data_IF_152040745910
#
_entry.id   IF_152040745910
#
_cell.length_a   1.000
_cell.length_b   1.000
_cell.length_c   1.000
_cell.angle_alpha   90.00
_cell.angle_beta   90.00
_cell.angle_gamma   90.00
#
_symmetry.space_group_name_H-M   'P 1'
#
loop_
_entity.id
_entity.type
_entity.pdbx_description
1 polymer ?
#
# COMPACT_ATOMS: atom_id res chain seq x y z
N UNK A 1 13.27 -1.70 -25.49
CA UNK A 1 14.02 -1.64 -24.00
C UNK A 1 12.51 -1.31 -23.72
N UNK A 2 12.10 -1.28 -22.36
CA UNK A 2 10.51 -1.16 -21.85
C UNK A 2 10.47 0.74 -21.49
N UNK A 3 9.49 1.08 -21.61
CA UNK A 3 9.93 2.31 -21.85
C UNK A 3 9.50 2.62 -20.13
N UNK A 4 10.02 4.30 -19.98
CA UNK A 4 10.73 4.45 -18.59
C UNK A 4 9.40 5.76 -17.92
N UNK A 5 9.25 5.44 -16.95
CA UNK A 5 8.18 6.76 -16.19
C UNK A 5 9.61 6.92 -14.99
N UNK A 6 9.70 8.34 -15.39
CA UNK A 6 10.53 8.99 -14.51
C UNK A 6 10.07 9.51 -13.11
N UNK A 7 10.23 9.11 -12.31
CA UNK A 7 9.65 9.87 -10.73
C UNK A 7 11.20 10.33 -9.72
N UNK A 8 11.14 11.70 -9.96
CA UNK A 8 11.97 11.87 -8.60
C UNK A 8 11.75 12.67 -7.10
N UNK A 9 12.37 12.01 -6.37
CA UNK A 9 12.12 12.40 -5.13
C UNK A 9 12.78 12.94 -4.70
N UNK A 10 12.24 13.81 -3.59
CA UNK A 10 13.34 14.65 -2.43
C UNK A 10 13.79 16.04 -3.32
N UNK A 11 13.87 16.68 -3.97
CA UNK A 11 14.51 16.91 -5.64
C UNK A 11 14.61 18.31 -5.31
N UNK A 12 12.96 18.81 -4.78
CA UNK A 12 12.62 20.17 -4.54
C UNK A 12 12.94 20.65 -3.44
N UNK A 13 12.43 19.66 -2.35
CA UNK A 13 12.08 19.72 -0.95
C UNK A 13 11.75 18.18 -0.50
N UNK A 14 12.26 18.33 1.16
CA UNK A 14 12.07 17.10 1.82
C UNK A 14 10.79 16.17 1.57
N UNK A 15 10.81 15.46 0.76
CA UNK A 15 9.49 14.49 0.70
C UNK A 15 8.97 14.97 -0.44
N UNK A 16 8.97 15.47 -1.19
CA UNK A 16 8.55 16.10 -2.58
C UNK A 16 8.44 14.92 -3.83
N UNK A 17 7.39 14.81 -4.31
CA UNK A 17 7.76 13.97 -5.64
C UNK A 17 7.20 14.75 -6.54
N UNK A 18 8.56 14.82 -8.02
CA UNK A 18 8.36 14.82 -8.94
C UNK A 18 8.19 14.24 -10.09
N UNK A 19 6.79 14.42 -11.25
CA UNK A 19 6.28 13.11 -12.11
C UNK A 19 5.92 13.83 -13.04
N UNK A 20 6.10 13.69 -14.07
CA UNK A 20 5.34 14.16 -15.26
C UNK A 20 3.57 13.71 -14.93
N UNK A 21 1.97 14.99 -15.10
CA UNK A 21 0.96 14.66 -14.82
C UNK A 21 0.31 13.56 -15.35
N UNK A 22 1.03 12.96 -16.86
CA UNK A 22 0.41 12.07 -17.88
C UNK A 22 1.40 10.99 -18.40
N UNK A 23 1.32 9.76 -18.48
CA UNK A 23 2.41 8.91 -19.64
C UNK A 23 1.26 7.79 -20.52
N UNK A 24 2.11 7.95 -21.20
CA UNK A 24 1.02 7.26 -22.35
C UNK A 24 2.42 5.54 -22.67
N UNK A 25 1.55 4.52 -22.93
CA UNK A 25 2.46 3.24 -23.58
C UNK A 25 1.55 2.37 -23.82
N UNK A 26 2.58 1.74 -24.77
CA UNK A 26 1.34 0.10 -25.27
C UNK A 26 1.51 -0.77 -25.05
N UNK A 27 2.37 -1.02 -23.91
CA UNK A 27 2.73 -2.43 -23.04
C UNK A 27 3.33 -2.25 -21.28
N UNK A 28 3.66 -3.32 -20.48
CA UNK A 28 4.53 -3.10 -19.91
C UNK A 28 5.84 -2.27 -19.82
N UNK A 29 5.48 -1.48 -19.04
CA UNK A 29 6.64 0.10 -18.51
C UNK A 29 7.40 -0.29 -17.18
N UNK A 30 8.36 0.68 -16.70
CA UNK A 30 9.19 0.69 -15.65
C UNK A 30 8.79 1.84 -15.11
N UNK A 31 8.57 1.99 -13.93
CA UNK A 31 8.50 3.35 -12.88
C UNK A 31 10.11 3.61 -11.96
N UNK A 32 10.65 4.46 -12.78
CA UNK A 32 11.97 4.64 -12.28
C UNK A 32 12.20 6.07 -11.27
N UNK A 33 12.56 5.60 -10.40
CA UNK A 33 12.16 5.88 -9.01
C UNK A 33 13.65 6.74 -8.69
N UNK A 34 14.28 7.60 -8.56
CA UNK A 34 15.27 8.32 -8.51
C UNK A 34 14.90 9.38 -7.10
N UNK A 35 16.19 8.95 -6.46
CA UNK A 35 16.01 9.80 -4.55
C UNK A 35 17.20 10.20 -4.70
N UNK A 36 16.94 11.91 -4.63
CA UNK A 36 17.60 13.27 -4.33
C UNK A 36 17.91 13.42 -3.17
N UNK A 37 17.68 12.55 -2.22
CA UNK A 37 17.56 12.94 -0.79
C UNK A 37 17.40 12.19 0.33
N UNK A 38 16.72 12.38 1.40
CA UNK A 38 16.83 11.06 2.28
C UNK A 38 16.13 10.30 2.27
N UNK A 39 16.39 9.13 2.63
CA UNK A 39 16.00 7.69 2.46
C UNK A 39 14.21 7.80 2.49
N UNK A 40 13.12 7.39 2.05
CA UNK A 40 11.97 7.87 1.74
C UNK A 40 11.17 6.43 1.55
N UNK A 41 10.07 6.27 2.18
CA UNK A 41 9.15 5.20 1.77
C UNK A 41 8.08 5.72 0.77
N UNK A 42 7.86 5.02 -0.29
CA UNK A 42 7.01 5.46 -1.43
C UNK A 42 6.10 4.13 -1.73
N UNK A 43 4.42 4.60 -1.39
CA UNK A 43 3.58 3.49 -2.01
C UNK A 43 3.29 4.12 -3.40
N UNK A 44 3.46 3.28 -4.40
CA UNK A 44 2.43 2.83 -5.69
C UNK A 44 1.09 2.14 -5.43
N UNK A 45 0.36 2.88 -6.34
CA UNK A 45 -1.09 2.19 -6.17
C UNK A 45 -1.80 2.44 -8.08
N UNK A 46 -2.20 1.76 -8.46
CA UNK A 46 -2.64 1.73 -9.68
C UNK A 46 -4.22 1.72 -8.98
N UNK A 47 -4.85 2.79 -9.53
CA UNK A 47 -6.63 2.83 -9.60
C UNK A 47 -6.76 1.44 -10.19
N UNK A 48 -9.00 1.51 -9.92
CA UNK A 48 -9.20 0.30 -9.43
C UNK A 48 -9.58 -0.12 -11.46
N UNK A 49 -9.41 0.69 -12.14
CA UNK A 49 -9.65 0.11 -13.63
C UNK A 49 -8.19 -0.23 -14.14
N UNK A 50 -7.11 0.34 -13.91
CA UNK A 50 -5.65 -0.02 -13.97
C UNK A 50 -5.54 -1.03 -13.59
N UNK A 51 -5.60 -1.62 -12.46
CA UNK A 51 -4.92 -2.96 -11.39
C UNK A 51 -5.96 -3.99 -12.31
N UNK A 52 -7.23 -3.62 -13.17
CA UNK A 52 -8.11 -4.98 -13.66
C UNK A 52 -6.77 -5.30 -15.16
N UNK A 53 -6.16 -4.48 -15.90
CA UNK A 53 -5.51 -5.37 -16.76
C UNK A 53 -4.00 -5.02 -16.60
N UNK A 54 -3.30 -4.34 -15.23
CA UNK A 54 -1.49 -4.06 -14.81
C UNK A 54 -1.73 -4.71 -14.06
N UNK A 55 -0.45 -5.42 -13.44
CA UNK A 55 0.13 -5.17 -11.83
C UNK A 55 1.33 -4.91 -11.29
N UNK A 56 1.16 -4.59 -10.08
CA UNK A 56 2.60 -4.09 -9.79
C UNK A 56 2.45 -5.04 -8.69
N UNK A 57 3.74 -5.26 -8.60
CA UNK A 57 4.52 -6.33 -7.63
C UNK A 57 4.67 -6.44 -6.32
N UNK A 58 5.05 -5.12 -5.99
CA UNK A 58 4.97 -5.01 -4.56
C UNK A 58 4.40 -2.85 -4.58
N UNK A 59 3.50 -2.71 -3.79
CA UNK A 59 3.21 -1.42 -3.60
C UNK A 59 3.71 -0.64 -2.61
N UNK A 60 4.43 -1.02 -2.06
CA UNK A 60 5.38 -0.03 -1.22
C UNK A 60 6.97 -0.42 -1.14
N UNK A 61 7.84 0.79 -1.41
CA UNK A 61 9.16 0.51 -1.72
C UNK A 61 10.12 1.51 -0.76
N UNK A 62 11.54 0.99 -0.79
CA UNK A 62 12.13 1.76 0.28
C UNK A 62 13.39 2.42 -0.76
N UNK A 63 13.42 3.23 -0.71
CA UNK A 63 14.38 4.24 -1.44
C UNK A 63 14.94 4.85 -0.71
N UNK A 64 16.81 3.87 -0.95
CA UNK A 64 17.37 5.02 -0.27
C UNK A 64 18.30 6.08 -0.65
N UNK A 65 18.77 7.36 -0.03
CA UNK A 65 19.55 8.39 -0.48
C UNK A 65 19.96 7.86 -1.56
N UNK A 66 20.27 9.02 -2.25
CA UNK A 66 21.16 8.76 -3.83
C UNK A 66 20.54 7.47 -4.74
N UNK A 67 19.71 6.32 -4.66
CA UNK A 67 19.21 5.39 -5.48
C UNK A 67 18.21 5.96 -6.33
N UNK A 68 18.60 4.83 -7.56
CA UNK A 68 17.56 4.79 -8.58
C UNK A 68 16.97 3.74 -8.35
N UNK A 69 15.76 3.08 -8.07
CA UNK A 69 15.02 2.01 -8.32
C UNK A 69 13.91 1.46 -9.29
N UNK A 70 13.87 0.42 -9.73
CA UNK A 70 12.80 0.32 -10.83
C UNK A 70 12.15 -0.52 -10.38
N UNK A 71 11.02 -0.27 -10.99
CA UNK A 71 9.62 -0.72 -10.30
C UNK A 71 8.53 -1.67 -11.51
N UNK A 72 9.09 -2.19 -12.43
CA UNK A 72 8.37 -2.93 -13.30
C UNK A 72 6.33 -2.99 -13.09
N UNK A 73 6.01 -2.58 -14.35
CA UNK A 73 4.35 -3.00 -13.95
C UNK A 73 4.21 -3.56 -15.31
N UNK A 74 3.87 -4.98 -14.99
CA UNK A 74 3.15 -6.08 -15.96
C UNK A 74 1.85 -5.16 -16.73
N UNK A 75 1.85 -5.32 -17.89
CA UNK A 75 0.35 -5.41 -19.00
C UNK A 75 -0.16 -6.55 -19.14
N UNK A 76 -0.85 -7.17 -18.91
CA UNK A 76 -1.55 -8.34 -19.33
C UNK A 76 -2.54 -8.25 -20.54
N UNK A 77 -3.41 -7.50 -20.28
CA UNK A 77 -4.42 -7.12 -21.95
C UNK A 77 -4.09 -5.70 -22.03
N UNK A 78 -3.44 -5.53 -22.63
CA UNK A 78 -3.83 -3.89 -23.72
C UNK A 78 -4.49 -3.34 -24.80
N UNK A 79 -5.73 -3.93 -23.67
CA UNK A 79 -6.87 -3.11 -23.96
C UNK A 79 -6.44 -1.19 -23.93
N UNK A 80 -7.40 -0.72 -24.49
CA UNK A 80 -7.47 0.87 -25.03
C UNK A 80 -8.13 1.34 -23.28
N UNK A 81 -7.31 1.87 -22.67
CA UNK A 81 -7.71 2.14 -21.07
C UNK A 81 -6.53 3.03 -20.85
N UNK A 82 -7.89 4.29 -19.96
CA UNK A 82 -7.16 5.27 -19.18
C UNK A 82 -7.16 4.81 -17.70
N UNK A 83 -6.44 5.10 -16.93
CA UNK A 83 -6.34 4.99 -15.25
C UNK A 83 -5.18 6.09 -14.56
N UNK A 84 -5.03 5.77 -13.62
CA UNK A 84 -4.18 6.79 -12.20
C UNK A 84 -3.44 6.00 -11.26
N UNK A 85 -1.93 6.15 -12.19
CA UNK A 85 -1.01 5.57 -10.69
C UNK A 85 -0.72 6.52 -9.64
N UNK A 86 -1.01 6.49 -8.67
CA UNK A 86 -0.74 7.05 -7.47
C UNK A 86 0.86 7.08 -6.91
N UNK A 87 1.49 7.83 -6.52
CA UNK A 87 2.95 7.86 -6.04
C UNK A 87 2.69 8.95 -4.85
N UNK A 88 2.78 8.11 -3.77
CA UNK A 88 2.65 9.14 -2.23
C UNK A 88 3.36 8.65 -1.43
N UNK A 89 4.35 9.43 -0.18
CA UNK A 89 5.23 9.41 0.22
C UNK A 89 5.07 10.12 1.89
N UNK A 90 5.78 10.11 2.46
CA UNK A 90 5.52 10.81 3.72
C UNK A 90 4.67 10.04 4.32
N UNK A 91 3.92 8.91 4.48
CA UNK A 91 2.76 8.06 4.57
C UNK A 91 1.64 8.75 4.10
N UNK A 92 1.65 9.63 3.35
CA UNK A 92 0.67 9.67 2.21
C UNK A 92 0.27 11.94 2.52
N UNK A 93 0.96 12.24 2.84
CA UNK A 93 1.01 13.35 3.14
C UNK A 93 1.14 14.11 1.81
N UNK A 94 2.37 14.06 1.21
CA UNK A 94 2.75 14.07 -0.26
C UNK A 94 1.87 12.84 -1.31
N UNK A 95 0.87 13.09 -1.74
CA UNK A 95 1.22 12.63 -3.34
C UNK A 95 1.00 13.06 -4.64
N UNK A 96 0.95 12.50 -5.16
CA UNK A 96 0.58 12.81 -6.66
C UNK A 96 0.35 11.43 -7.47
N UNK A 97 -0.52 11.74 -8.21
CA UNK A 97 -1.28 11.24 -9.43
C UNK A 97 -1.12 11.33 -11.02
N UNK A 98 -0.56 10.30 -11.49
CA UNK A 98 -0.67 10.12 -12.80
C UNK A 98 -0.91 9.47 -14.00
N UNK A 99 -1.53 10.07 -14.84
CA UNK A 99 -2.91 9.46 -15.39
C UNK A 99 -2.27 8.37 -16.51
N UNK A 100 -2.14 7.06 -15.77
CA UNK A 100 -1.97 5.77 -17.19
C UNK A 100 -2.48 5.78 -18.55
N UNK A 101 -1.93 6.29 -19.56
CA UNK A 101 -2.87 6.00 -20.85
C UNK A 101 -2.67 4.57 -21.59
N UNK A 102 -2.96 3.59 -21.35
CA UNK A 102 -2.24 2.19 -21.97
C UNK A 102 -2.89 2.23 -23.57
N UNK A 103 -2.39 2.56 -25.01
CA UNK A 103 -2.88 2.30 -25.80
C UNK A 103 -2.31 0.61 -27.13
N UNK A 104 -3.30 0.43 -27.65
CA UNK A 104 -2.70 -1.00 -27.98
C UNK A 104 -1.83 -0.50 -29.01
N UNK A 105 -0.51 -0.65 -29.77
CA UNK A 105 0.08 -0.83 -30.37
C UNK A 105 -0.16 -1.12 -31.86
N UNK A 106 -1.15 -0.85 -32.71
CA UNK A 106 -1.86 -1.31 -34.15
C UNK A 106 -0.65 -2.55 -34.93
N UNK A 107 -1.03 -3.87 -34.61
CA UNK A 107 -0.14 -4.58 -35.27
C UNK A 107 -0.09 -5.76 -34.25
N UNK A 108 -0.11 -5.74 -33.11
CA UNK A 108 -0.48 -7.23 -32.08
C UNK A 108 -1.47 -7.89 -33.08
N UNK A 109 -1.56 -8.43 -33.56
CA UNK A 109 -2.43 -9.17 -34.31
C UNK A 109 -2.68 -10.49 -33.51
N UNK A 110 -3.79 -10.78 -33.32
CA UNK A 110 -4.24 -12.00 -32.11
C UNK A 110 -3.57 -13.43 -33.26
N UNK A 111 -2.91 -14.26 -32.86
CA UNK A 111 -3.11 -15.20 -34.07
C UNK A 111 -4.14 -15.90 -33.87
N UNK A 112 -5.40 -15.94 -34.31
CA UNK A 112 -5.97 -16.66 -34.69
C UNK A 112 -5.22 -18.68 -34.64
N UNK A 113 -5.64 -19.11 -33.41
CA UNK A 113 -5.20 -20.53 -33.71
C UNK A 113 -5.96 -21.29 -34.15
N UNK A 114 -5.83 -21.62 -35.56
CA UNK A 114 -6.48 -22.52 -36.33
C UNK A 114 -6.76 -23.53 -35.51
N UNK A 115 -7.88 -24.35 -35.54
CA UNK A 115 -8.17 -25.72 -35.01
C UNK A 115 -8.02 -26.54 -35.55
N UNK A 116 -7.88 -26.64 -36.80
CA UNK A 116 -7.35 -27.85 -37.98
C UNK A 116 -5.66 -28.70 -37.22
N UNK A 117 -4.69 -27.74 -37.15
CA UNK A 117 -3.62 -27.70 -36.13
C UNK A 117 -3.39 -29.00 -35.26
N UNK A 118 -4.75 -29.82 -34.65
CA UNK A 118 -5.31 -30.38 -33.31
C UNK A 118 -5.17 -31.49 -33.97
N UNK A 119 -5.91 -31.77 -35.07
CA UNK A 119 -6.01 -33.35 -35.54
C UNK A 119 -4.83 -33.73 -36.86
N UNK A 120 -3.67 -33.70 -35.74
CA UNK A 120 -2.13 -34.26 -35.99
C UNK A 120 -1.90 -35.53 -35.68
N UNK A 121 -2.36 -36.21 -34.64
CA UNK A 121 -1.69 -37.33 -34.33
C UNK A 121 -2.83 -38.52 -33.50
N UNK A 122 -3.39 -39.50 -34.63
CA UNK A 122 -4.59 -40.33 -34.22
C UNK A 122 -3.84 -41.71 -33.74
N UNK A 123 -4.60 -42.35 -32.99
CA UNK A 123 -4.06 -43.28 -31.84
C UNK A 123 -4.85 -43.96 -31.15
N UNK A 124 -6.10 -44.85 -31.15
CA UNK A 124 -7.12 -45.30 -30.46
C UNK A 124 -6.82 -46.34 -30.11
N UNK A 125 -6.62 -46.60 -28.80
CA UNK A 125 -7.08 -48.33 -27.45
C UNK A 125 -8.15 -48.14 -27.05
N UNK A 126 -9.13 -48.57 -26.94
CA UNK A 126 -9.91 -49.50 -25.97
C UNK A 126 -9.67 -49.76 -24.30
N UNK A 127 -10.77 -49.19 -23.91
CA UNK A 127 -11.54 -49.73 -22.73
C UNK A 127 -10.70 -50.85 -22.17
N UNK A 128 -11.25 -50.81 -20.64
CA UNK A 128 -11.63 -51.97 -19.51
C UNK A 128 -10.51 -52.43 -18.89
N UNK A 129 -10.30 -53.37 -17.71
CA UNK A 129 -11.54 -52.87 -16.48
C UNK A 129 -10.92 -53.83 -14.85
N UNK A 130 -11.49 -53.65 -14.40
CA UNK A 130 -11.15 -54.30 -12.83
C UNK A 130 -10.36 -54.87 -12.48
N UNK A 131 -10.03 -54.76 -11.01
CA UNK A 131 -9.91 -55.94 -10.22
C UNK A 131 -8.41 -55.31 -9.41
N UNK A 132 -7.96 -55.87 -8.19
CA UNK A 132 -8.66 -56.77 -6.98
C UNK A 132 -7.99 -55.99 -5.74
N UNK A 133 -8.85 -56.81 -4.52
CA UNK A 133 -8.32 -56.15 -3.33
C UNK A 133 -7.69 -56.96 -2.70
N UNK A 134 -6.83 -56.86 -1.80
CA UNK A 134 -6.24 -57.46 -0.30
C UNK A 134 -5.82 -56.73 0.56
N UNK A 135 -6.20 -56.87 1.85
CA UNK A 135 -5.51 -57.35 2.84
C UNK A 135 -3.42 -56.80 3.03
N UNK A 136 -3.05 -56.85 4.03
CA UNK A 136 -3.41 -57.08 5.69
C UNK A 136 -2.57 -55.61 6.88
N UNK A 137 -3.74 -56.10 7.81
CA UNK A 137 -3.10 -55.49 9.24
C UNK A 137 -1.90 -56.24 9.59
N UNK A 138 -1.34 -55.10 10.81
CA UNK A 138 -0.64 -55.60 11.57
C UNK A 138 0.38 -54.06 12.76
N UNK A 139 -0.56 -54.52 13.55
CA UNK A 139 0.18 -54.12 15.03
C UNK A 139 0.48 -52.73 15.27
N UNK A 140 -0.60 -51.97 16.66
CA UNK A 140 0.31 -51.52 17.31
C UNK A 140 0.59 -52.41 18.51
N UNK A 141 1.92 -52.54 19.65
CA UNK A 141 1.57 -51.36 20.63
C UNK A 141 3.08 -50.80 21.34
N UNK A 142 3.43 -49.77 21.59
CA UNK A 142 3.59 -49.18 23.14
C UNK A 142 3.89 -48.19 23.57
N UNK A 143 3.93 -47.41 24.51
CA UNK A 143 3.55 -45.71 25.19
C UNK A 143 4.62 -45.52 25.99
N UNK A 144 4.82 -44.57 26.61
CA UNK A 144 5.85 -43.33 26.86
C UNK A 144 6.67 -43.45 27.62
N UNK A 145 6.95 -42.56 28.76
CA UNK A 145 7.32 -41.09 28.11
C UNK A 145 8.05 -39.89 28.86
N UNK A 146 8.40 -38.67 27.99
CA UNK A 146 9.33 -37.34 28.76
C UNK A 146 8.71 -35.99 28.83
N UNK A 147 8.60 -35.46 29.05
CA UNK A 147 9.11 -35.45 30.76
C UNK A 147 9.65 -34.04 31.40
N UNK A 148 8.62 -32.97 31.37
CA UNK A 148 8.57 -31.65 32.38
C UNK A 148 8.04 -30.54 31.76
N UNK A 149 7.04 -29.75 32.20
CA UNK A 149 7.51 -28.59 33.74
C UNK A 149 8.23 -27.68 33.08
N UNK A 150 7.91 -26.18 33.40
CA UNK A 150 7.07 -25.52 33.38
C UNK A 150 7.43 -23.98 33.39
N UNK A 151 6.82 -23.05 33.91
CA UNK A 151 5.61 -22.83 34.75
C UNK A 151 4.79 -21.43 34.82
N UNK A 152 3.95 -20.96 35.07
CA UNK A 152 2.96 -20.25 35.91
C UNK A 152 3.66 -18.89 35.43
N UNK A 153 3.30 -17.64 34.93
CA UNK A 153 3.05 -16.08 35.41
C UNK A 153 2.09 -15.64 35.29
N UNK A 154 1.47 -15.07 36.41
CA UNK A 154 0.24 -14.12 36.78
C UNK A 154 1.15 -13.45 36.83
N UNK A 155 1.03 -11.64 36.31
CA UNK A 155 1.25 -10.28 36.28
C UNK A 155 0.12 -9.89 36.66
N UNK A 156 -0.28 -10.02 38.10
CA UNK A 156 -1.61 -8.48 38.05
C UNK A 156 -0.98 -7.08 38.23
N UNK A 157 -0.86 -6.51 37.72
CA UNK A 157 -0.38 -5.03 37.91
C UNK A 157 -1.85 -4.13 38.44
N UNK A 158 -2.10 -4.07 39.82
CA UNK A 158 -2.84 -3.28 40.48
C UNK A 158 -2.16 -2.01 40.42
N UNK A 159 -2.69 -0.79 39.42
CA UNK A 159 -3.10 0.51 39.67
C UNK A 159 -3.82 1.21 40.23
N UNK A 160 -3.87 1.00 41.43
CA UNK A 160 -4.67 1.90 41.91
C UNK A 160 -3.74 3.31 42.05
N UNK A 161 -4.76 4.40 41.56
CA UNK A 161 -4.14 5.81 41.31
C UNK A 161 -5.32 7.26 41.90
N UNK A 162 -5.45 7.54 42.85
CA UNK A 162 -6.71 8.17 43.13
C UNK A 162 -6.54 9.32 42.49
N UNK A 163 -7.83 9.61 42.08
CA UNK A 163 -8.34 10.39 41.08
C UNK A 163 -9.01 11.75 42.11
N UNK A 164 -7.76 12.60 42.73
CA UNK A 164 -8.03 13.27 43.68
C UNK A 164 -7.09 14.80 43.52
N UNK A 165 -6.97 15.13 41.88
CA UNK A 165 -6.56 16.37 42.09
C UNK A 165 -7.26 17.44 40.72
N UNK A 166 -8.30 17.89 41.23
CA UNK A 166 -9.14 19.04 39.93
C UNK A 166 -7.83 20.02 39.88
N UNK A 167 -6.77 19.92 39.03
CA UNK A 167 -6.11 20.49 38.27
C UNK A 167 -5.33 20.71 36.64
N UNK A 168 -5.21 19.26 36.34
CA UNK A 168 -4.15 18.47 35.54
C UNK A 168 -5.13 18.26 34.33
N UNK A 169 -6.71 18.99 33.74
CA UNK A 169 -7.04 18.30 32.70
C UNK A 169 -7.55 19.97 31.69
N UNK A 170 -6.80 21.16 31.90
CA UNK A 170 -7.23 22.29 31.11
C UNK A 170 -6.19 22.22 30.26
N UNK A 171 -5.20 21.84 30.32
CA UNK A 171 -3.59 22.46 29.75
C UNK A 171 -3.76 21.46 28.63
N UNK A 172 -4.17 20.02 28.71
CA UNK A 172 -3.94 18.93 27.46
C UNK A 172 -4.88 18.87 26.54
N UNK A 173 -6.48 19.63 26.70
CA UNK A 173 -7.23 19.57 25.92
C UNK A 173 -6.86 20.59 25.05
N UNK A 174 -5.99 21.85 25.64
CA UNK A 174 -5.82 23.00 24.72
C UNK A 174 -4.74 22.52 23.91
N UNK A 175 -3.90 22.07 24.25
CA UNK A 175 -2.64 21.65 23.27
C UNK A 175 -3.34 20.48 22.44
N UNK A 176 -3.93 19.90 22.30
CA UNK A 176 -4.64 19.13 21.01
C UNK A 176 -5.70 20.10 20.54
N UNK A 177 -6.44 21.17 21.10
CA UNK A 177 -7.00 21.68 19.94
C UNK A 177 -5.82 22.71 19.29
N UNK A 178 -4.86 22.94 19.55
CA UNK A 178 -3.57 24.04 18.62
C UNK A 178 -3.11 22.52 17.56
N UNK A 179 -2.69 21.49 17.95
CA UNK A 179 -2.61 20.52 17.75
C UNK A 179 -3.37 19.86 16.52
N UNK A 180 -4.19 20.17 16.47
CA UNK A 180 -5.45 20.18 15.65
C UNK A 180 -5.15 21.16 14.32
N UNK A 181 -5.49 22.25 14.76
CA UNK A 181 -5.94 23.38 13.75
C UNK A 181 -4.49 23.28 13.14
N UNK A 182 -3.95 22.93 13.71
CA UNK A 182 -1.87 22.82 12.47
C UNK A 182 -2.17 22.01 11.99
N UNK A 183 -2.59 20.94 11.77
CA UNK A 183 -3.06 19.85 11.04
C UNK A 183 -3.88 19.93 9.57
N UNK A 184 -4.37 21.28 10.09
CA UNK A 184 -5.69 21.76 8.58
C UNK A 184 -5.01 23.41 8.08
N UNK A 185 -3.99 23.72 7.45
CA UNK A 185 -3.57 25.12 7.43
C UNK A 185 -3.67 24.98 6.12
N UNK A 186 -4.38 24.70 4.89
CA UNK A 186 -4.61 24.52 3.45
C UNK A 186 -6.49 25.61 3.34
N UNK A 187 -6.36 25.91 4.68
CA UNK A 187 -7.80 27.19 4.55
C UNK A 187 -7.91 28.02 4.97
N UNK A 188 -7.82 29.24 4.20
CA UNK A 188 -7.88 30.69 5.03
C UNK A 188 -8.83 31.19 6.05
N UNK A 189 -10.18 30.64 5.14
CA UNK A 189 -11.24 30.72 6.18
C UNK A 189 -11.32 29.67 7.43
N UNK A 190 -10.46 28.51 7.64
CA UNK A 190 -10.41 28.00 9.17
C UNK A 190 -9.85 28.72 10.10
N UNK A 191 -8.39 29.54 9.65
CA UNK A 191 -7.53 30.21 10.49
C UNK A 191 -8.26 31.45 11.37
N UNK A 192 -9.14 31.97 10.70
CA UNK A 192 -10.05 33.33 11.30
C UNK A 192 -10.88 32.34 12.37
N UNK A 193 -11.31 30.99 12.39
CA UNK A 193 -12.12 30.46 13.85
C UNK A 193 -11.36 30.06 14.35
N UNK A 194 -10.24 29.27 13.83
CA UNK A 194 -9.20 29.27 15.12
C UNK A 194 -8.40 30.16 16.21
N UNK A 195 -8.59 31.72 15.51
CA UNK A 195 -8.34 32.67 16.43
C UNK A 195 -8.92 32.65 17.23
N UNK A 196 -10.42 33.00 16.74
CA UNK A 196 -11.58 33.19 17.74
C UNK A 196 -11.72 32.27 18.85
N UNK A 197 -11.42 31.22 18.43
CA UNK A 197 -11.90 29.95 19.78
C UNK A 197 -10.11 30.43 20.59
N UNK A 198 -9.22 30.32 20.20
CA UNK A 198 -8.36 31.29 21.06
C UNK A 198 -8.73 32.53 21.79
N UNK A 199 -9.29 33.21 21.36
CA UNK A 199 -9.52 34.87 21.92
C UNK A 199 -10.89 34.26 22.99
N UNK A 200 -11.87 33.60 22.31
CA UNK A 200 -13.02 33.47 23.33
C UNK A 200 -12.64 32.26 24.74
N UNK A 201 -11.52 31.82 24.76
CA UNK A 201 -10.84 30.73 26.02
C UNK A 201 -10.16 31.65 26.56
N UNK A 202 -9.23 32.81 26.18
CA UNK A 202 -8.62 33.73 26.73
C UNK A 202 -9.34 34.33 28.19
N UNK A 203 -10.47 34.88 27.15
CA UNK A 203 -11.33 35.50 27.99
C UNK A 203 -12.36 35.05 28.84
N UNK A 204 -12.70 33.74 28.64
CA UNK A 204 -13.38 32.63 29.43
C UNK A 204 -12.47 32.49 30.86
N UNK A 205 -11.24 32.00 30.35
CA UNK A 205 -10.24 31.98 31.76
C UNK A 205 -10.26 33.79 32.39
N UNK A 206 -9.70 34.37 31.90
CA UNK A 206 -9.82 35.91 32.52
C UNK A 206 -11.06 36.05 33.08
N UNK A 207 -12.72 35.59 32.61
CA UNK A 207 -13.61 35.87 33.87
C UNK A 207 -13.62 35.16 34.82
N UNK A 208 -12.47 33.89 34.59
CA UNK A 208 -12.88 32.86 36.33
C UNK A 208 -11.73 33.16 37.06
N UNK A 209 -10.77 33.86 36.20
CA UNK A 209 -9.99 34.98 37.67
C UNK A 209 -10.28 36.30 38.59
N UNK A 210 -11.08 37.03 37.58
CA UNK A 210 -11.74 38.26 38.36
C UNK A 210 -13.29 38.18 38.51
#
# INVERSE_FOLDING_TARGET
MPETLAVHLNRGRLHAIEAPDSFETADSFVVEIENHGEAAHVHLRLDDGLAEIASLPTGNHYIRTGVVERVPISVHDPGPLTGTLTVATAYGSETHEITIAVEPTAGKQTVEIDESLIEGSGGSTTARSSGAASTTASSAPRSPPSGSRSTTARSGVGRSSGLETPGLLAGTALVILIGIGLLFLDGLAMFVGTIAVLGGLVVAGYLLLY
#
